data_IF_826964701166
#
_entry.id   IF_826964701166
#
_cell.length_a   1.000
_cell.length_b   1.000
_cell.length_c   1.000
_cell.angle_alpha   90.00
_cell.angle_beta   90.00
_cell.angle_gamma   90.00
#
_symmetry.space_group_name_H-M   'P 1'
#
loop_
_entity.id
_entity.type
_entity.pdbx_description
1 polymer ?
#
# COMPACT_ATOMS: atom_id res chain seq x y z
N UNK A 1 8.24 50.78 29.48
CA UNK A 1 7.04 50.58 28.54
C UNK A 1 7.52 49.56 27.43
N UNK A 2 7.32 48.37 28.32
CA UNK A 2 7.88 47.07 27.66
C UNK A 2 6.73 46.74 26.37
N UNK A 3 7.24 46.24 25.55
CA UNK A 3 6.52 45.72 24.06
C UNK A 3 5.68 44.53 25.15
N UNK A 4 4.43 44.26 24.83
CA UNK A 4 3.85 42.86 25.41
C UNK A 4 4.11 42.54 23.83
N UNK A 5 4.78 41.12 23.65
CA UNK A 5 4.86 40.31 22.57
C UNK A 5 3.49 39.63 22.46
N UNK A 6 2.35 40.62 21.06
CA UNK A 6 1.52 39.80 21.00
C UNK A 6 1.88 38.39 20.36
N UNK A 7 1.52 37.47 21.41
CA UNK A 7 1.29 36.03 21.63
C UNK A 7 0.53 35.83 19.86
N UNK A 8 0.91 35.21 19.26
CA UNK A 8 0.54 35.01 17.63
C UNK A 8 -0.51 34.57 17.56
N UNK A 9 -1.41 35.31 17.45
CA UNK A 9 -3.23 34.93 17.51
C UNK A 9 -3.63 34.08 16.30
N UNK A 10 -2.73 33.03 15.54
CA UNK A 10 -2.90 32.40 14.87
C UNK A 10 -2.16 30.80 15.50
N UNK A 11 -2.78 29.69 14.62
CA UNK A 11 -2.02 28.42 14.95
C UNK A 11 -2.13 27.77 13.08
N UNK A 12 -0.61 27.56 12.79
CA UNK A 12 -0.20 27.38 11.61
C UNK A 12 -0.88 25.55 11.65
N UNK A 13 -1.77 25.50 10.54
CA UNK A 13 -2.89 24.01 9.71
C UNK A 13 -2.52 23.81 8.70
N UNK A 14 -2.00 22.77 8.55
CA UNK A 14 -2.55 22.04 7.07
C UNK A 14 -3.38 22.82 5.84
N UNK A 15 -2.78 22.96 4.86
CA UNK A 15 -3.48 24.03 4.06
C UNK A 15 -4.54 23.02 3.12
N UNK A 16 -5.58 22.72 2.84
CA UNK A 16 -6.03 22.64 1.94
C UNK A 16 -5.45 22.05 0.75
N UNK A 17 -5.60 20.30 0.48
CA UNK A 17 -4.60 19.64 -0.82
C UNK A 17 -5.50 19.00 -1.99
N UNK A 18 -4.96 19.63 -2.36
CA UNK A 18 -5.69 18.69 -3.95
C UNK A 18 -5.11 17.27 -4.28
N UNK A 19 -3.64 17.31 -4.24
CA UNK A 19 -2.71 16.20 -4.11
C UNK A 19 -3.61 14.75 -4.52
N UNK A 20 -3.85 14.07 -3.55
CA UNK A 20 -4.33 12.74 -3.00
C UNK A 20 -5.00 12.62 -4.70
N UNK A 21 -6.27 13.33 -4.51
CA UNK A 21 -7.20 13.40 -5.57
C UNK A 21 -6.38 13.25 -7.61
N UNK A 22 -5.69 13.76 -7.39
CA UNK A 22 -5.06 14.50 -8.82
C UNK A 22 -4.17 13.17 -8.90
N UNK A 23 -3.49 12.70 -7.98
CA UNK A 23 -2.70 11.08 -7.97
C UNK A 23 -3.84 10.31 -8.25
N UNK A 24 -4.43 10.24 -7.42
CA UNK A 24 -5.31 8.80 -8.21
C UNK A 24 -6.21 8.87 -9.69
N UNK A 25 -6.26 10.18 -10.12
CA UNK A 25 -6.80 10.66 -11.09
C UNK A 25 -5.86 10.01 -12.00
N UNK A 26 -4.32 10.42 -12.07
CA UNK A 26 -2.92 9.81 -12.94
C UNK A 26 -2.84 8.61 -12.48
N UNK A 27 -3.61 7.26 -11.62
CA UNK A 27 -3.40 6.43 -11.16
C UNK A 27 -4.45 5.32 -12.03
N UNK A 28 -5.80 5.97 -12.33
CA UNK A 28 -6.57 5.73 -13.02
C UNK A 28 -6.45 5.83 -14.25
N UNK A 29 -6.26 6.98 -15.10
CA UNK A 29 -5.71 7.39 -16.26
C UNK A 29 -4.65 6.37 -17.01
N UNK A 30 -3.52 6.00 -15.94
CA UNK A 30 -2.60 5.22 -16.15
C UNK A 30 -2.99 3.94 -16.44
N UNK A 31 -4.34 2.95 -15.80
CA UNK A 31 -5.06 1.50 -15.36
C UNK A 31 -5.59 1.39 -17.09
N UNK A 32 -6.44 2.61 -16.95
CA UNK A 32 -7.40 3.15 -18.00
C UNK A 32 -6.28 3.13 -19.75
N UNK A 33 -5.55 3.21 -19.63
CA UNK A 33 -4.63 3.87 -20.49
C UNK A 33 -3.85 2.59 -21.48
N UNK A 34 -3.78 1.30 -20.09
CA UNK A 34 -3.16 0.31 -20.15
C UNK A 34 -4.27 -0.69 -21.23
N UNK A 35 -5.76 -0.28 -21.32
CA UNK A 35 -6.54 -1.26 -21.51
C UNK A 35 -7.42 -0.53 -23.43
N UNK A 36 -7.07 0.61 -22.98
CA UNK A 36 -7.67 1.64 -24.15
C UNK A 36 -6.19 1.76 -25.38
N UNK A 37 -5.06 2.63 -24.54
CA UNK A 37 -4.40 3.17 -25.40
C UNK A 37 -3.07 3.51 -25.00
N UNK A 38 -1.80 3.42 -25.30
CA UNK A 38 -0.57 3.82 -24.94
C UNK A 38 -0.67 5.54 -24.56
N UNK A 39 -1.15 5.74 -24.91
CA UNK A 39 -0.83 7.50 -24.72
C UNK A 39 -1.44 7.92 -24.00
N UNK A 40 -2.78 7.54 -23.30
CA UNK A 40 -3.49 7.68 -22.32
C UNK A 40 -2.38 6.78 -20.98
N UNK A 41 -2.25 6.19 -21.13
CA UNK A 41 -1.27 5.39 -20.25
C UNK A 41 0.13 6.40 -19.60
N UNK A 42 0.39 6.71 -20.59
CA UNK A 42 1.61 7.79 -20.36
C UNK A 42 1.47 8.78 -20.03
N UNK A 43 0.04 9.74 -20.31
CA UNK A 43 -0.32 10.87 -19.75
C UNK A 43 -0.63 10.76 -18.08
N UNK A 44 -1.16 9.68 -18.13
CA UNK A 44 -1.42 9.09 -16.61
C UNK A 44 -0.39 8.73 -15.71
N UNK A 45 0.86 8.51 -16.01
CA UNK A 45 1.47 8.43 -15.71
C UNK A 45 2.36 9.76 -15.59
N UNK A 46 2.54 10.69 -16.39
CA UNK A 46 3.23 12.44 -16.55
C UNK A 46 2.27 12.61 -15.26
N UNK A 47 0.92 12.69 -15.24
CA UNK A 47 -0.05 13.22 -14.59
C UNK A 47 0.43 12.96 -12.80
N UNK A 48 0.43 11.67 -12.40
CA UNK A 48 0.70 10.96 -11.65
C UNK A 48 2.46 11.26 -10.73
N UNK A 49 3.28 11.55 -11.68
CA UNK A 49 4.38 12.33 -11.30
C UNK A 49 4.51 13.44 -10.65
N UNK A 50 3.71 14.42 -11.72
CA UNK A 50 3.32 15.99 -11.48
C UNK A 50 3.02 16.11 -10.14
N UNK A 51 1.52 15.02 -9.69
CA UNK A 51 1.17 15.11 -8.53
C UNK A 51 2.12 14.77 -7.04
N UNK A 52 2.58 13.89 -7.45
CA UNK A 52 3.67 13.12 -6.33
C UNK A 52 4.96 14.73 -6.20
N UNK A 53 5.17 14.63 -6.85
CA UNK A 53 6.09 15.83 -6.48
C UNK A 53 5.47 17.69 -6.30
N UNK A 54 4.25 17.54 -6.28
CA UNK A 54 3.75 18.55 -5.76
C UNK A 54 3.17 18.61 -4.54
N UNK A 55 2.96 17.16 -4.45
CA UNK A 55 2.17 16.53 -2.87
C UNK A 55 3.92 16.59 -1.92
N UNK A 56 4.81 15.99 -2.26
CA UNK A 56 6.51 16.10 -1.66
C UNK A 56 6.74 17.85 -1.72
N UNK A 57 5.92 18.91 -2.41
CA UNK A 57 6.81 20.29 -2.21
C UNK A 57 5.41 20.90 -1.00
N UNK A 58 4.77 20.53 -0.98
CA UNK A 58 3.79 20.77 0.64
C UNK A 58 4.12 20.24 1.81
N UNK A 59 4.91 18.76 1.76
CA UNK A 59 5.09 18.54 2.83
C UNK A 59 6.43 19.66 3.30
N UNK A 60 7.30 19.88 2.97
CA UNK A 60 8.04 21.13 3.28
C UNK A 60 7.69 22.18 4.06
N UNK A 61 8.21 22.69 4.68
CA UNK A 61 8.11 23.97 6.05
C UNK A 61 7.61 25.02 5.08
N UNK A 62 6.75 24.84 6.01
CA UNK A 62 6.02 26.74 5.27
C UNK A 62 5.34 26.78 4.06
N UNK A 63 5.70 25.59 3.11
CA UNK A 63 4.58 25.66 1.77
C UNK A 63 3.10 24.96 1.90
N UNK A 64 2.86 24.14 2.82
CA UNK A 64 1.58 23.14 3.29
C UNK A 64 0.78 23.79 4.71
N UNK A 65 1.47 24.69 4.67
CA UNK A 65 0.43 25.44 6.18
C UNK A 65 -0.32 27.08 5.82
N UNK A 66 -1.29 26.71 6.17
CA UNK A 66 -2.23 27.99 6.47
C UNK A 66 -2.28 28.74 8.09
N UNK A 67 -2.35 29.79 8.02
CA UNK A 67 -2.54 30.84 9.29
C UNK A 67 -3.59 30.31 9.95
N UNK A 68 -4.61 29.89 10.89
CA UNK A 68 -5.79 30.28 11.31
C UNK A 68 -5.28 30.53 12.48
N UNK A 69 -6.60 32.02 12.38
CA UNK A 69 -7.09 32.18 13.57
C UNK A 69 -7.58 31.72 14.80
N UNK A 70 -7.16 32.20 15.95
CA UNK A 70 -7.67 31.62 17.13
C UNK A 70 -9.11 31.54 17.29
N UNK A 71 -10.00 31.04 18.03
CA UNK A 71 -10.74 31.24 18.33
C UNK A 71 -10.96 32.32 19.69
N UNK A 72 -12.00 33.24 19.19
CA UNK A 72 -11.96 34.39 20.30
C UNK A 72 -12.19 33.97 21.72
N UNK A 73 -11.23 34.92 22.21
CA UNK A 73 -11.06 34.28 23.88
C UNK A 73 -12.41 34.18 24.93
N UNK A 74 -13.68 34.27 24.63
CA UNK A 74 -14.72 34.02 25.62
C UNK A 74 -15.43 32.66 24.58
N UNK A 75 -14.99 32.67 23.50
CA UNK A 75 -15.51 31.49 22.72
C UNK A 75 -14.24 30.17 23.01
N UNK A 76 -13.34 30.62 23.81
CA UNK A 76 -12.15 29.63 24.02
C UNK A 76 -13.18 28.38 24.76
N UNK A 77 -12.79 26.84 24.37
CA UNK A 77 -12.83 26.26 25.49
C UNK A 77 -12.00 26.28 27.36
N UNK A 78 -13.09 26.31 28.48
CA UNK A 78 -12.07 26.39 29.76
C UNK A 78 -11.06 25.37 29.47
N UNK A 79 -9.79 26.41 29.95
CA UNK A 79 -8.93 25.74 30.14
C UNK A 79 -8.74 24.56 31.14
N UNK A 80 -8.07 23.69 30.87
CA UNK A 80 -8.10 22.26 31.41
C UNK A 80 -6.82 22.69 32.44
N UNK A 81 -7.52 23.26 33.94
CA UNK A 81 -6.45 23.17 35.55
C UNK A 81 -6.44 21.77 36.11
N UNK A 82 -5.25 21.41 35.96
CA UNK A 82 -4.29 20.48 36.30
C UNK A 82 -4.78 19.94 37.48
N UNK A 83 -5.38 18.92 37.74
CA UNK A 83 -5.89 18.50 38.98
C UNK A 83 -4.47 18.25 40.08
N UNK A 84 -4.97 18.77 41.32
CA UNK A 84 -3.96 18.60 42.31
C UNK A 84 -3.78 16.97 42.77
N UNK A 85 -5.03 15.90 42.11
CA UNK A 85 -5.22 14.66 42.57
C UNK A 85 -3.76 13.90 41.75
N UNK A 86 -2.72 13.43 42.55
CA UNK A 86 -1.59 12.78 41.92
C UNK A 86 -2.95 11.20 41.28
N UNK A 87 -2.38 11.47 40.09
CA UNK A 87 -3.27 10.37 38.92
C UNK A 87 -1.99 9.35 38.98
N UNK A 88 -2.24 8.14 38.53
CA UNK A 88 -1.27 7.34 38.65
C UNK A 88 -0.96 7.46 37.28
N UNK A 89 0.43 7.46 36.89
CA UNK A 89 0.81 7.52 35.66
C UNK A 89 0.85 6.22 34.86
N UNK A 90 0.15 6.09 33.88
CA UNK A 90 -0.24 4.93 33.15
C UNK A 90 1.35 4.21 33.12
N UNK A 91 1.86 2.83 33.35
CA UNK A 91 3.49 2.25 33.21
C UNK A 91 2.42 1.25 32.30
N UNK A 92 2.89 1.18 30.77
CA UNK A 92 2.65 0.38 30.20
C UNK A 92 2.95 -1.14 31.05
N UNK A 93 1.74 -2.45 30.46
CA UNK A 93 2.66 -3.63 30.98
C UNK A 93 1.73 -3.87 32.64
N UNK A 94 1.37 -3.29 33.21
CA UNK A 94 0.70 -3.07 34.29
C UNK A 94 -0.76 -3.89 34.46
N UNK A 95 -1.34 -4.39 35.01
CA UNK A 95 -2.64 -4.89 35.37
C UNK A 95 -3.53 -3.65 35.68
N UNK A 96 -4.13 -3.04 34.63
CA UNK A 96 -5.29 -2.31 35.07
C UNK A 96 -4.63 -0.75 34.47
N UNK A 97 -3.62 -0.70 33.56
CA UNK A 97 -3.72 0.46 32.10
C UNK A 97 -3.82 -0.07 31.19
N UNK A 98 -4.82 0.74 30.52
CA UNK A 98 -5.08 0.58 28.98
C UNK A 98 -4.44 1.56 27.97
N UNK A 99 -3.06 1.82 28.64
CA UNK A 99 -2.16 2.53 27.79
C UNK A 99 -1.25 1.69 27.16
N UNK A 100 -1.82 1.01 25.62
CA UNK A 100 -1.62 0.01 24.61
C UNK A 100 -0.50 1.20 23.83
N UNK A 101 1.00 1.26 24.22
CA UNK A 101 1.91 1.97 23.46
C UNK A 101 2.63 0.82 21.71
N UNK A 102 2.21 0.65 20.65
CA UNK A 102 2.95 -0.22 19.97
C UNK A 102 4.80 0.26 20.03
N UNK A 103 5.28 -0.79 20.74
CA UNK A 103 6.71 -0.92 20.97
C UNK A 103 7.68 -1.18 19.82
N UNK A 104 6.83 -1.78 19.00
CA UNK A 104 7.43 -1.54 17.61
C UNK A 104 6.70 -1.71 16.25
N UNK A 105 6.67 -1.39 15.08
CA UNK A 105 6.38 -1.38 14.15
C UNK A 105 6.64 -2.51 12.86
N UNK A 106 5.87 -2.55 12.10
CA UNK A 106 6.66 -3.10 10.70
C UNK A 106 6.74 -1.94 10.11
N UNK A 107 7.58 -2.23 8.88
CA UNK A 107 7.88 -1.28 7.92
C UNK A 107 7.33 -1.63 6.39
N UNK A 108 6.53 -0.29 6.20
CA UNK A 108 5.56 -0.39 4.90
C UNK A 108 6.51 -1.29 3.43
N UNK A 109 8.56 -1.34 3.72
CA UNK A 109 8.89 -1.86 3.12
C UNK A 109 8.93 -3.83 3.56
N UNK A 110 8.77 -3.88 4.78
CA UNK A 110 8.32 -5.59 4.72
C UNK A 110 6.61 -5.82 3.81
N UNK A 111 5.79 -5.26 3.99
CA UNK A 111 4.77 -5.50 3.34
C UNK A 111 5.40 -5.91 1.58
N UNK A 112 5.90 -4.82 0.55
CA UNK A 112 6.34 -4.85 -0.32
C UNK A 112 7.19 -6.07 -0.86
N UNK A 113 8.41 -5.87 0.17
CA UNK A 113 9.03 -7.41 -0.53
C UNK A 113 8.52 -8.93 0.42
N UNK A 114 8.19 -8.84 1.05
CA UNK A 114 6.58 -9.68 1.40
C UNK A 114 5.74 -10.39 0.13
N UNK A 115 5.04 -8.57 -0.31
CA UNK A 115 4.15 -9.21 -1.64
C UNK A 115 5.33 -9.71 -2.97
N UNK A 116 6.44 -9.01 -2.97
CA UNK A 116 7.09 -9.83 -4.53
C UNK A 116 7.73 -11.22 -4.30
N UNK A 117 8.13 -11.30 -2.70
CA UNK A 117 8.59 -12.63 -2.71
C UNK A 117 7.27 -14.10 -2.22
N UNK A 118 6.44 -13.36 -2.35
CA UNK A 118 4.99 -14.38 -2.59
C UNK A 118 4.76 -14.65 -3.83
N UNK A 119 4.72 -12.91 -4.37
CA UNK A 119 4.92 -13.35 -5.80
C UNK A 119 5.05 -13.90 -7.14
N UNK A 120 6.29 -13.60 -6.31
CA UNK A 120 7.35 -15.02 -7.31
C UNK A 120 7.09 -16.56 -6.60
N UNK A 121 6.53 -16.77 -5.75
CA UNK A 121 5.99 -17.99 -5.75
C UNK A 121 4.80 -19.12 -6.08
N UNK A 122 4.16 -17.63 -6.21
CA UNK A 122 2.98 -17.66 -7.18
C UNK A 122 3.27 -17.70 -9.04
N UNK A 123 4.31 -17.10 -8.68
CA UNK A 123 4.37 -17.13 -10.20
C UNK A 123 5.09 -18.99 -10.83
N UNK A 124 6.18 -19.13 -9.99
CA UNK A 124 6.78 -20.59 -9.93
C UNK A 124 5.71 -21.45 -9.92
N UNK A 125 4.42 -21.35 -8.87
CA UNK A 125 3.32 -22.46 -9.05
C UNK A 125 2.87 -23.06 -9.84
N UNK A 126 2.39 -21.28 -11.17
CA UNK A 126 1.90 -21.02 -11.92
C UNK A 126 2.29 -21.95 -13.31
N UNK A 127 3.50 -21.02 -12.97
CA UNK A 127 4.82 -22.30 -14.13
C UNK A 127 4.80 -23.87 -14.08
N UNK A 128 4.77 -24.57 -13.06
CA UNK A 128 5.19 -26.22 -12.43
C UNK A 128 3.66 -26.43 -13.12
N UNK A 129 2.11 -25.77 -12.79
CA UNK A 129 1.21 -26.18 -13.54
C UNK A 129 1.24 -26.35 -14.94
N UNK A 130 1.70 -25.08 -15.66
CA UNK A 130 2.16 -25.07 -17.47
C UNK A 130 3.14 -26.04 -17.89
N UNK A 131 4.03 -26.70 -17.03
CA UNK A 131 4.91 -27.87 -17.20
C UNK A 131 4.11 -29.03 -16.68
N UNK A 132 3.33 -29.39 -15.82
CA UNK A 132 2.51 -30.78 -15.19
C UNK A 132 1.51 -30.80 -16.46
N UNK A 133 0.85 -29.74 -16.80
CA UNK A 133 -0.38 -29.68 -17.83
C UNK A 133 0.22 -30.18 -19.02
N UNK A 134 1.54 -29.98 -19.61
CA UNK A 134 1.92 -30.33 -21.16
C UNK A 134 1.93 -29.18 -21.55
N UNK A 135 1.34 -27.68 -21.20
CA UNK A 135 0.78 -26.24 -21.82
C UNK A 135 1.84 -25.93 -22.40
N UNK A 136 3.35 -25.94 -21.69
CA UNK A 136 4.54 -25.14 -21.50
C UNK A 136 4.57 -24.18 -20.17
N UNK A 137 5.81 -23.92 -19.62
CA UNK A 137 6.45 -23.02 -19.12
C UNK A 137 5.89 -21.80 -19.29
N UNK A 138 5.93 -21.26 -20.59
CA UNK A 138 5.36 -19.93 -20.80
C UNK A 138 3.77 -19.38 -20.60
N UNK A 139 2.80 -20.79 -20.22
CA UNK A 139 1.21 -20.67 -20.61
C UNK A 139 0.76 -20.03 -19.74
N UNK A 140 1.29 -19.64 -18.24
CA UNK A 140 0.39 -18.71 -17.42
C UNK A 140 0.89 -17.59 -17.43
N UNK A 141 2.15 -17.08 -18.46
CA UNK A 141 2.62 -15.83 -18.11
C UNK A 141 2.11 -15.07 -19.58
N UNK A 142 1.83 -15.87 -20.55
CA UNK A 142 1.17 -15.45 -22.05
C UNK A 142 -0.63 -15.59 -21.36
N UNK A 143 -1.12 -16.25 -20.80
CA UNK A 143 -2.49 -16.23 -20.06
C UNK A 143 -2.17 -15.14 -19.48
N UNK A 144 -1.63 -14.55 -18.67
CA UNK A 144 -1.50 -13.24 -17.41
C UNK A 144 -1.62 -12.08 -18.57
N UNK A 145 -0.76 -12.13 -19.78
CA UNK A 145 -0.41 -10.78 -20.54
C UNK A 145 -2.13 -10.81 -21.68
N UNK A 146 -2.67 -11.84 -21.54
CA UNK A 146 -4.03 -11.72 -22.53
C UNK A 146 -5.04 -10.44 -21.38
N UNK A 147 -4.69 -10.57 -20.47
CA UNK A 147 -5.39 -9.28 -19.83
C UNK A 147 -4.98 -7.71 -20.56
N UNK A 148 -4.29 -7.77 -20.88
CA UNK A 148 -3.93 -6.39 -21.84
C UNK A 148 -3.90 -6.47 -23.28
N UNK A 149 -3.15 -7.59 -23.83
CA UNK A 149 -3.54 -8.24 -25.03
C UNK A 149 -4.70 -8.46 -25.75
N UNK A 150 -5.29 -7.28 -26.14
CA UNK A 150 -6.82 -8.16 -27.07
C UNK A 150 -6.38 -8.81 -28.19
N UNK A 151 -4.97 -8.69 -28.55
CA UNK A 151 -4.70 -9.25 -29.75
C UNK A 151 -4.54 -10.93 -29.53
N UNK A 152 -4.80 -11.46 -28.06
CA UNK A 152 -5.36 -12.91 -27.82
C UNK A 152 -6.81 -13.31 -28.34
N UNK A 153 -7.33 -12.59 -28.60
CA UNK A 153 -8.87 -12.84 -28.51
C UNK A 153 -9.27 -14.44 -29.91
N UNK A 154 -8.16 -14.42 -30.96
CA UNK A 154 -8.07 -15.04 -32.12
C UNK A 154 -7.18 -16.04 -32.50
N UNK A 155 -6.60 -15.96 -31.04
CA UNK A 155 -5.20 -16.93 -30.93
C UNK A 155 -5.00 -18.73 -30.46
N UNK A 156 -5.00 -19.40 -31.00
CA UNK A 156 -4.71 -20.31 -31.59
C UNK A 156 -4.13 -21.19 -30.34
N UNK A 157 -4.20 -22.32 -29.30
CA UNK A 157 -4.16 -22.54 -28.16
C UNK A 157 -2.28 -22.87 -28.20
N UNK A 158 -1.94 -23.33 -29.17
CA UNK A 158 -0.32 -23.41 -29.86
C UNK A 158 0.49 -22.11 -29.33
N UNK A 159 0.16 -20.96 -29.52
CA UNK A 159 0.59 -19.85 -29.06
C UNK A 159 0.73 -19.27 -27.75
N UNK A 160 -0.14 -19.85 -27.10
CA UNK A 160 -0.17 -19.21 -25.25
C UNK A 160 1.14 -20.08 -25.10
N UNK A 161 1.58 -21.07 -25.53
CA UNK A 161 2.31 -22.08 -25.07
C UNK A 161 4.05 -22.12 -25.28
N UNK A 162 4.34 -20.92 -26.34
CA UNK A 162 5.19 -20.30 -27.04
C UNK A 162 6.23 -18.46 -26.16
N UNK A 163 7.14 -18.94 -26.16
CA UNK A 163 7.49 -17.90 -25.41
C UNK A 163 7.34 -16.15 -26.75
N UNK A 164 6.87 -15.71 -25.60
CA UNK A 164 6.47 -14.25 -26.55
C UNK A 164 7.07 -13.45 -25.28
N UNK A 165 8.22 -12.47 -25.92
CA UNK A 165 8.94 -11.00 -25.16
C UNK A 165 7.97 -10.38 -24.65
N UNK A 166 7.18 -10.00 -25.57
CA UNK A 166 6.08 -8.87 -25.16
C UNK A 166 5.05 -9.24 -24.36
N UNK A 167 4.80 -10.23 -24.16
CA UNK A 167 3.91 -10.89 -23.40
C UNK A 167 4.48 -11.10 -21.89
N UNK A 168 6.33 -11.61 -22.03
CA UNK A 168 6.89 -11.76 -20.75
C UNK A 168 6.68 -10.57 -20.13
N UNK A 169 7.17 -8.83 -20.90
CA UNK A 169 7.23 -7.99 -20.41
C UNK A 169 5.87 -7.54 -19.56
N UNK A 170 4.59 -7.37 -20.27
CA UNK A 170 3.36 -6.95 -19.86
C UNK A 170 2.77 -7.87 -18.35
N UNK A 171 2.93 -9.13 -18.82
CA UNK A 171 2.66 -10.56 -17.60
C UNK A 171 3.33 -10.06 -16.02
N UNK A 172 5.19 -9.87 -16.67
CA UNK A 172 5.85 -8.96 -15.41
C UNK A 172 5.54 -7.74 -14.45
N UNK A 173 5.64 -6.75 -15.10
CA UNK A 173 4.76 -5.70 -14.87
C UNK A 173 3.67 -5.68 -13.91
N UNK A 174 2.53 -6.43 -14.80
CA UNK A 174 1.51 -6.64 -14.03
C UNK A 174 1.36 -7.28 -12.92
N UNK A 175 2.73 -8.36 -12.44
CA UNK A 175 2.35 -9.48 -11.51
C UNK A 175 3.49 -8.62 -10.75
N UNK A 176 4.57 -8.38 -10.59
CA UNK A 176 5.21 -7.35 -10.03
C UNK A 176 4.97 -6.50 -9.51
N UNK A 177 4.00 -5.42 -10.27
CA UNK A 177 3.09 -4.12 -9.31
C UNK A 177 1.88 -4.56 -8.52
N UNK A 178 1.45 -5.79 -9.15
CA UNK A 178 -0.08 -6.20 -8.81
C UNK A 178 0.77 -6.95 -6.73
N UNK A 179 1.59 -7.41 -7.29
CA UNK A 179 2.55 -8.08 -6.13
C UNK A 179 3.16 -7.08 -5.13
N UNK A 180 3.47 -5.89 -5.09
CA UNK A 180 3.93 -5.14 -4.27
C UNK A 180 2.51 -4.29 -3.79
N UNK A 181 1.68 -4.23 -4.71
CA UNK A 181 0.75 -3.07 -4.12
C UNK A 181 -0.15 -4.49 -3.01
N UNK A 182 -0.54 -5.44 -3.21
CA UNK A 182 -1.06 -5.91 -2.13
C UNK A 182 -0.32 -6.58 -1.29
N UNK A 183 0.55 -6.22 -1.30
CA UNK A 183 1.78 -6.43 -0.17
C UNK A 183 1.96 -5.85 0.58
N UNK A 184 2.41 -4.32 0.31
CA UNK A 184 2.04 -3.52 0.44
C UNK A 184 0.71 -2.84 1.42
N UNK A 185 -0.50 -3.22 0.73
CA UNK A 185 -1.98 -3.36 1.34
C UNK A 185 -2.28 -4.00 2.63
N UNK A 186 -1.43 -5.47 2.44
CA UNK A 186 -1.59 -6.04 3.72
C UNK A 186 -0.86 -5.43 4.88
N UNK A 187 0.13 -4.82 4.62
CA UNK A 187 1.14 -4.42 5.58
C UNK A 187 -0.06 -3.13 6.47
N UNK A 188 -0.16 -2.45 5.22
CA UNK A 188 -1.34 -1.22 6.03
C UNK A 188 -2.16 -1.82 6.74
N UNK A 189 -2.75 -2.91 6.59
CA UNK A 189 -4.71 -3.49 6.88
C UNK A 189 -3.99 -3.87 8.11
N UNK A 190 -2.47 -4.75 8.27
CA UNK A 190 -2.49 -5.32 9.78
C UNK A 190 -2.54 -5.14 10.88
N UNK A 191 -2.12 -3.73 11.22
CA UNK A 191 -2.53 -3.49 12.68
C UNK A 191 -4.24 -3.32 12.78
N UNK A 192 -4.82 -3.53 11.71
CA UNK A 192 -6.68 -3.72 12.17
C UNK A 192 -7.38 -5.15 12.32
N UNK A 193 -6.01 -6.02 11.59
CA UNK A 193 -7.00 -7.33 11.46
C UNK A 193 -6.51 -7.63 12.99
N UNK A 194 -7.54 -9.00 12.71
CA UNK A 194 -7.58 -9.93 14.36
C UNK A 194 -6.17 -10.76 14.58
N UNK A 195 -5.70 -11.31 15.82
CA UNK A 195 -4.96 -12.00 16.48
C UNK A 195 -4.61 -13.39 15.26
N UNK A 196 -4.24 -13.24 14.10
CA UNK A 196 -3.14 -14.09 13.37
C UNK A 196 -3.19 -13.84 12.10
N UNK A 197 -1.77 -12.95 11.36
CA UNK A 197 -1.61 -12.60 10.37
C UNK A 197 -1.64 -13.71 9.02
N UNK A 198 -1.21 -14.33 9.77
CA UNK A 198 -0.48 -15.51 9.07
C UNK A 198 -2.14 -16.12 7.97
N UNK A 199 -2.83 -16.42 8.72
CA UNK A 199 -4.49 -16.82 8.49
C UNK A 199 -4.88 -16.16 8.05
N UNK A 200 -4.98 -14.49 7.82
CA UNK A 200 -5.45 -13.36 7.30
C UNK A 200 -4.70 -13.54 6.08
N UNK A 201 -3.61 -13.74 5.64
CA UNK A 201 -2.92 -13.50 4.38
C UNK A 201 -2.58 -14.49 3.57
N UNK A 202 -2.91 -15.78 4.35
CA UNK A 202 -2.48 -17.24 3.62
C UNK A 202 -3.69 -17.98 3.27
N UNK A 203 -5.02 -17.83 4.07
CA UNK A 203 -6.16 -18.36 3.84
C UNK A 203 -7.45 -17.35 3.67
N UNK A 204 -7.85 -16.12 4.68
CA UNK A 204 -9.25 -15.02 3.81
C UNK A 204 -9.13 -14.36 2.83
N UNK A 205 -7.65 -13.81 2.86
CA UNK A 205 -7.41 -12.72 1.56
C UNK A 205 -7.51 -13.56 0.32
N UNK A 206 -6.44 -15.43 0.14
CA UNK A 206 -6.57 -15.71 -0.93
C UNK A 206 -7.93 -16.13 -1.68
N UNK A 207 -8.85 -16.23 -0.60
CA UNK A 207 -9.93 -17.00 -0.71
C UNK A 207 -11.16 -16.05 -1.45
N UNK A 208 -11.05 -14.68 -0.63
CA UNK A 208 -11.37 -13.45 -1.36
C UNK A 208 -11.41 -13.06 -2.20
N UNK A 209 -10.27 -12.87 -2.48
CA UNK A 209 -9.54 -12.40 -3.90
C UNK A 209 -10.42 -13.68 -5.25
N UNK A 210 -10.03 -14.92 -4.54
CA UNK A 210 -10.78 -16.23 -5.94
C UNK A 210 -12.04 -15.79 -6.13
N UNK A 211 -12.90 -15.50 -4.90
CA UNK A 211 -13.87 -15.44 -5.11
C UNK A 211 -14.44 -14.28 -6.19
N UNK A 212 -13.70 -13.16 -6.04
CA UNK A 212 -14.19 -11.92 -6.76
C UNK A 212 -13.47 -11.98 -8.44
N UNK A 213 -12.39 -12.88 -8.41
CA UNK A 213 -11.91 -13.23 -9.85
C UNK A 213 -12.91 -14.08 -9.97
N UNK A 214 -13.24 -15.01 -9.56
CA UNK A 214 -14.11 -15.96 -9.83
C UNK A 214 -15.12 -15.48 -10.69
N UNK A 215 -16.53 -14.47 -9.93
CA UNK A 215 -17.63 -13.48 -10.22
C UNK A 215 -17.25 -12.52 -11.26
N UNK A 216 -16.23 -12.38 -11.88
CA UNK A 216 -15.68 -11.12 -12.20
C UNK A 216 -14.97 -11.72 -14.20
N UNK A 217 -14.12 -12.37 -13.57
CA UNK A 217 -12.96 -12.74 -15.08
C UNK A 217 -13.98 -13.07 -16.59
N UNK A 218 -15.41 -13.85 -16.05
CA UNK A 218 -15.73 -13.91 -16.93
C UNK A 218 -16.62 -12.53 -18.22
N UNK A 219 -16.65 -11.52 -17.63
CA UNK A 219 -16.59 -10.20 -17.91
C UNK A 219 -15.65 -9.60 -18.46
N UNK A 220 -14.44 -9.77 -17.36
CA UNK A 220 -13.41 -8.62 -17.89
C UNK A 220 -12.27 -9.50 -18.79
N UNK A 221 -11.93 -10.48 -18.64
CA UNK A 221 -11.65 -11.58 -19.68
C UNK A 221 -11.81 -12.76 -20.16
N UNK A 222 -12.85 -13.36 -20.83
CA UNK A 222 -13.53 -14.14 -21.64
C UNK A 222 -12.53 -15.27 -21.67
N UNK A 223 -11.53 -15.42 -22.21
CA UNK A 223 -10.64 -16.17 -22.70
C UNK A 223 -9.41 -16.55 -21.20
N UNK A 224 -9.41 -15.18 -20.53
CA UNK A 224 -8.91 -16.28 -18.69
C UNK A 224 -10.13 -17.43 -18.29
N UNK A 225 -11.12 -16.71 -18.62
CA UNK A 225 -12.12 -17.71 -17.88
C UNK A 225 -12.19 -19.39 -18.15
N UNK A 226 -12.45 -19.27 -19.62
CA UNK A 226 -11.98 -20.35 -20.48
C UNK A 226 -11.08 -21.29 -19.95
N UNK A 227 -9.28 -20.59 -19.78
CA UNK A 227 -8.42 -21.08 -19.64
C UNK A 227 -7.97 -21.51 -17.93
N UNK A 228 -8.80 -20.95 -17.14
CA UNK A 228 -8.14 -20.99 -15.32
C UNK A 228 -8.71 -22.61 -15.20
N UNK A 229 -7.92 -23.09 -14.49
CA UNK A 229 -7.53 -24.31 -13.70
C UNK A 229 -8.44 -24.02 -12.05
N UNK A 230 -9.22 -23.67 -11.71
CA UNK A 230 -9.91 -23.18 -10.35
C UNK A 230 -8.61 -23.63 -9.58
N UNK A 231 -8.12 -24.96 -8.96
CA UNK A 231 -7.12 -25.92 -8.32
C UNK A 231 -5.91 -25.15 -8.28
N UNK A 232 -5.19 -25.26 -9.34
CA UNK A 232 -4.18 -24.48 -9.24
C UNK A 232 -4.26 -22.78 -9.11
N UNK A 233 -4.92 -22.34 -10.05
CA UNK A 233 -5.01 -20.73 -9.49
C UNK A 233 -5.07 -20.81 -7.77
N UNK A 234 -6.26 -21.54 -7.10
CA UNK A 234 -6.10 -21.50 -6.06
C UNK A 234 -5.07 -21.40 -5.00
N UNK A 235 -4.60 -22.74 -5.55
CA UNK A 235 -3.27 -23.09 -4.87
C UNK A 235 -2.22 -22.72 -4.95
N UNK A 236 -2.08 -21.11 -5.94
CA UNK A 236 -1.18 -20.53 -6.10
C UNK A 236 -1.72 -19.27 -5.37
N UNK A 237 -2.60 -18.82 -5.14
CA UNK A 237 -3.06 -18.33 -4.30
C UNK A 237 -2.70 -18.16 -2.48
N UNK A 238 -2.81 -19.36 -2.64
CA UNK A 238 -3.01 -19.79 -0.81
C UNK A 238 -1.22 -19.60 -0.76
N UNK A 239 -0.44 -19.98 -1.91
CA UNK A 239 0.79 -20.03 -1.79
C UNK A 239 1.74 -18.38 -1.78
N UNK A 240 0.82 -17.57 -2.61
CA UNK A 240 1.09 -16.13 -2.60
C UNK A 240 1.04 -15.45 -0.61
N UNK A 241 -0.72 -16.25 -0.09
CA UNK A 241 -0.48 -15.56 0.88
C UNK A 241 0.43 -15.67 2.05
N UNK A 242 0.44 -17.06 1.91
CA UNK A 242 1.30 -18.03 2.92
C UNK A 242 2.61 -17.17 3.27
N UNK A 243 3.35 -17.84 1.87
CA UNK A 243 4.65 -17.01 1.59
C UNK A 243 4.63 -15.37 1.97
N UNK A 244 3.61 -14.75 1.59
CA UNK A 244 3.88 -13.33 2.42
C UNK A 244 3.43 -13.10 3.70
N UNK A 245 2.80 -13.67 4.32
CA UNK A 245 2.18 -13.50 5.63
C UNK A 245 3.28 -14.53 6.77
N UNK A 246 3.95 -15.49 6.47
CA UNK A 246 4.96 -15.82 6.85
C UNK A 246 6.19 -14.71 6.96
N UNK A 247 6.55 -14.08 5.65
CA UNK A 247 7.77 -13.36 5.65
C UNK A 247 7.75 -12.28 6.64
N UNK A 248 5.87 -11.65 6.65
CA UNK A 248 6.13 -10.14 7.29
C UNK A 248 5.89 -10.34 8.84
N UNK A 249 5.22 -11.85 9.24
CA UNK A 249 5.48 -12.00 10.66
C UNK A 249 6.95 -11.77 10.88
N UNK A 250 8.03 -12.29 10.42
CA UNK A 250 9.34 -12.87 10.34
C UNK A 250 9.95 -11.62 10.44
N UNK A 251 9.32 -10.64 9.85
CA UNK A 251 10.47 -8.89 9.03
C UNK A 251 10.87 -8.64 10.68
N UNK A 252 11.74 -7.59 10.43
CA UNK A 252 12.22 -7.16 11.45
C UNK A 252 11.49 -5.81 11.97
N UNK A 253 10.94 -5.87 13.11
CA UNK A 253 10.39 -4.98 13.34
C UNK A 253 11.24 -3.48 13.98
N UNK A 254 10.79 -2.51 14.09
CA UNK A 254 11.54 -1.19 14.34
C UNK A 254 11.13 -0.56 15.39
N UNK A 255 11.63 -0.06 16.09
CA UNK A 255 10.82 0.79 17.44
C UNK A 255 10.63 1.65 17.47
N UNK A 256 8.76 2.13 17.93
CA UNK A 256 8.34 3.26 17.06
C UNK A 256 8.96 4.36 17.33
N UNK A 257 10.26 4.89 18.32
CA UNK A 257 10.81 5.72 18.99
C UNK A 257 11.89 6.08 18.21
N UNK A 258 12.40 5.07 17.09
CA UNK A 258 13.27 5.59 16.26
C UNK A 258 12.49 6.52 15.07
N UNK A 259 11.09 6.84 14.42
CA UNK A 259 10.29 7.46 14.40
C UNK A 259 10.40 8.99 14.87
N UNK A 260 10.27 8.95 16.03
CA UNK A 260 9.90 10.39 16.86
C UNK A 260 11.67 11.22 17.02
N UNK A 261 12.64 10.33 17.10
CA UNK A 261 14.04 10.74 16.93
C UNK A 261 14.29 12.35 15.72
N UNK A 262 13.71 12.03 14.88
CA UNK A 262 14.10 12.78 13.97
C UNK A 262 13.14 14.13 13.48
N UNK A 263 12.02 14.36 15.02
CA UNK A 263 11.22 15.63 15.30
C UNK A 263 12.01 16.59 15.97
N UNK A 264 12.55 15.37 17.36
CA UNK A 264 13.40 16.15 18.18
C UNK A 264 15.00 16.60 18.26
N UNK A 265 15.66 16.54 17.18
CA UNK A 265 16.73 17.13 17.15
C UNK A 265 16.65 18.69 16.73
N UNK A 266 15.91 19.46 16.35
CA UNK A 266 16.19 20.72 15.96
C UNK A 266 15.60 21.59 16.97
N UNK A 267 15.51 21.40 17.98
CA UNK A 267 14.39 22.12 18.86
C UNK A 267 15.16 22.68 19.50
N UNK A 268 16.50 21.92 20.59
CA UNK A 268 17.17 21.68 21.56
C UNK A 268 18.77 22.57 21.22
N UNK A 269 19.13 23.19 20.08
CA UNK A 269 20.35 23.80 20.62
C UNK A 269 20.01 25.51 21.03
N UNK A 270 18.92 26.04 21.61
CA UNK A 270 18.38 27.56 21.86
C UNK A 270 18.56 27.65 23.21
N UNK A 271 18.58 26.85 24.23
CA UNK A 271 18.62 26.78 25.30
C UNK A 271 20.13 26.33 26.03
N UNK A 272 21.18 27.25 25.99
CA UNK A 272 22.52 27.12 26.73
C UNK A 272 23.21 28.23 26.41
N UNK A 273 22.29 29.50 26.07
CA UNK A 273 23.68 30.86 26.44
C UNK A 273 22.63 31.65 27.13
N UNK A 274 22.54 31.98 28.61
CA UNK A 274 22.40 32.85 29.18
C UNK A 274 22.73 32.74 30.68
#
# INVERSE_FOLDING_TARGET
MSEVNEESESIGMPAPTAWPMVSAAGVALAAVGIATNPFISVAGVMVLMVAIGGWLRELTPGRGEIEETWVPVDQRAREVVASSRRVAQPRAGLPGNRSHFPERVHTYASGVVGGLLGGGVMAGTAMLYGVVSGRGIWYPINMLAGIVLTRFDDVSKLELERFSVTAFIIASLLHLTASALVGLFFEIVLPTLPKSPVFWGGVVAPLMWTGVVYASIGILNPLMSEHIVWSWFIASQFAYGLTMGIYVVNAKKVPASHIEGASTADGRDHESQS
#
